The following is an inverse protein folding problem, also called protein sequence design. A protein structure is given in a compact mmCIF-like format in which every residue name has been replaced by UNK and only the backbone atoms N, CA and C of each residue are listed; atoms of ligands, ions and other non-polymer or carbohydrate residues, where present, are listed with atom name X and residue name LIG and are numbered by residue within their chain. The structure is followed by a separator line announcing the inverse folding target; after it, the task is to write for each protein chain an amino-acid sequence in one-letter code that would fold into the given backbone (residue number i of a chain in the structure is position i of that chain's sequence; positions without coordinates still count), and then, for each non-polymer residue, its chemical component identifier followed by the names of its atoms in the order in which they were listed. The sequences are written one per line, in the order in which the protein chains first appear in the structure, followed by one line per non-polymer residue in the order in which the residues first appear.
data_IF_498162709886
#
_entry.id   IF_498162709886
#
_cell.length_a   1.000
_cell.length_b   1.000
_cell.length_c   1.000
_cell.angle_alpha   90.00
_cell.angle_beta   90.00
_cell.angle_gamma   90.00
#
_symmetry.space_group_name_H-M   'P 1'
#
loop_
_entity.id
_entity.type
_entity.pdbx_description
1 polymer ?
#
# COMPACT_ATOMS: atom_id res chain seq x y z
N UNK A 1 64.44 -5.70 37.87
CA UNK A 1 64.08 -6.25 36.45
C UNK A 1 63.19 -7.52 37.58
N UNK A 2 61.89 -7.79 36.88
CA UNK A 2 60.65 -7.44 35.89
C UNK A 2 59.49 -6.95 36.71
N UNK A 3 58.41 -6.32 35.86
CA UNK A 3 57.69 -5.51 36.42
C UNK A 3 56.16 -6.24 36.97
N UNK A 4 55.67 -5.52 38.04
CA UNK A 4 54.13 -6.06 38.37
C UNK A 4 52.90 -6.21 37.60
N UNK A 5 51.99 -6.67 37.79
CA UNK A 5 51.06 -6.58 37.68
C UNK A 5 49.90 -7.11 38.32
N UNK A 6 49.95 -6.34 39.34
CA UNK A 6 48.19 -7.19 40.42
C UNK A 6 47.45 -6.73 39.85
N UNK A 7 45.79 -6.97 39.68
CA UNK A 7 44.87 -6.92 39.34
C UNK A 7 43.72 -6.52 40.88
N UNK A 8 43.16 -5.05 40.71
CA UNK A 8 41.83 -5.16 42.17
C UNK A 8 41.16 -5.83 41.67
N UNK A 9 40.20 -6.04 42.44
CA UNK A 9 38.62 -6.42 42.49
C UNK A 9 37.39 -5.29 42.33
N UNK A 10 36.42 -5.53 41.72
CA UNK A 10 35.03 -5.60 41.67
C UNK A 10 34.69 -4.36 41.77
N UNK A 11 33.54 -3.60 41.39
CA UNK A 11 32.48 -4.10 40.92
C UNK A 11 31.59 -4.07 39.80
N UNK A 12 30.40 -4.90 39.81
CA UNK A 12 29.20 -4.64 38.33
C UNK A 12 28.59 -3.72 39.49
N UNK A 13 28.21 -2.43 38.74
CA UNK A 13 26.54 -1.69 38.84
C UNK A 13 26.63 -1.04 37.68
N UNK A 14 25.45 -1.21 37.09
CA UNK A 14 24.10 -0.90 36.05
C UNK A 14 24.28 0.46 35.92
N UNK A 15 24.51 0.85 34.71
CA UNK A 15 23.87 2.25 33.63
C UNK A 15 22.33 1.95 33.04
N UNK A 16 21.26 2.37 33.22
CA UNK A 16 20.21 2.23 32.29
C UNK A 16 20.12 4.03 31.82
N UNK A 17 19.01 3.40 31.20
CA UNK A 17 18.77 4.65 30.01
C UNK A 17 19.31 4.86 28.71
N UNK A 18 18.79 4.21 28.08
CA UNK A 18 19.39 4.70 26.22
C UNK A 18 18.53 5.91 26.38
N UNK A 19 19.32 6.96 25.62
CA UNK A 19 19.53 8.05 24.73
C UNK A 19 19.83 7.65 23.48
N UNK A 20 18.92 7.09 22.41
CA UNK A 20 18.99 7.01 21.00
C UNK A 20 19.12 7.92 20.42
N UNK A 21 20.11 8.82 20.46
CA UNK A 21 20.48 10.10 19.85
C UNK A 21 20.00 9.50 17.95
N UNK A 22 18.89 10.02 17.96
CA UNK A 22 18.24 9.65 16.80
C UNK A 22 18.99 10.68 15.44
N UNK A 23 19.91 10.17 14.80
CA UNK A 23 20.43 11.09 13.99
C UNK A 23 19.56 10.71 12.62
N UNK A 24 19.31 12.03 12.73
CA UNK A 24 18.03 12.20 11.60
C UNK A 24 18.76 12.00 10.05
N UNK A 25 18.89 11.27 9.15
CA UNK A 25 19.32 10.90 8.10
C UNK A 25 17.48 10.73 7.37
N UNK A 26 17.03 11.53 7.49
CA UNK A 26 15.63 11.40 6.78
C UNK A 26 15.50 10.01 5.87
N UNK A 27 14.79 9.12 6.00
CA UNK A 27 14.03 7.77 5.19
C UNK A 27 13.00 8.60 4.59
N UNK A 28 12.87 9.14 3.18
CA UNK A 28 12.45 9.81 2.53
C UNK A 28 11.60 8.86 1.94
N UNK A 29 11.95 7.44 2.03
CA UNK A 29 10.91 6.05 2.11
C UNK A 29 9.84 5.90 3.26
N UNK A 30 9.97 6.42 4.07
CA UNK A 30 9.16 6.20 5.01
C UNK A 30 8.02 6.98 4.67
N UNK A 31 7.53 8.08 4.33
CA UNK A 31 6.81 8.91 4.39
C UNK A 31 5.72 9.16 2.66
N UNK A 32 7.11 8.55 1.90
CA UNK A 32 6.40 8.39 0.47
C UNK A 32 5.43 7.01 0.54
N UNK A 33 5.53 6.18 1.50
CA UNK A 33 4.62 4.84 1.41
C UNK A 33 3.67 5.40 2.36
N UNK A 34 3.86 6.20 3.32
CA UNK A 34 2.51 6.58 3.81
C UNK A 34 1.75 7.17 3.44
N UNK A 35 2.29 8.43 2.04
CA UNK A 35 1.04 9.14 1.39
C UNK A 35 0.35 8.15 0.36
N UNK A 36 0.83 7.18 -0.25
CA UNK A 36 -0.04 6.30 -1.19
C UNK A 36 -0.92 5.54 -0.43
N UNK A 37 -0.31 5.19 1.14
CA UNK A 37 -1.29 4.25 1.78
C UNK A 37 -2.95 4.80 2.05
N UNK A 38 -2.31 6.46 2.39
CA UNK A 38 -3.41 7.44 2.92
C UNK A 38 -4.56 7.44 1.41
N UNK A 39 -3.39 7.13 0.21
CA UNK A 39 -4.93 7.77 -1.04
C UNK A 39 -5.18 6.79 -1.23
N UNK A 40 -4.90 5.26 -1.30
CA UNK A 40 -5.36 4.05 -1.15
C UNK A 40 -6.57 3.66 -0.62
N UNK A 41 -6.44 3.93 1.08
CA UNK A 41 -7.34 4.55 1.94
C UNK A 41 -8.79 4.59 1.71
N UNK A 42 -8.30 5.95 0.99
CA UNK A 42 -9.74 6.97 0.11
C UNK A 42 -10.72 6.37 -0.52
N UNK A 43 -9.71 5.50 -1.40
CA UNK A 43 -10.17 5.33 -2.85
C UNK A 43 -10.69 3.76 -2.27
N UNK A 44 -10.29 3.46 -1.15
CA UNK A 44 -11.01 2.12 -0.56
C UNK A 44 -12.37 2.17 -0.29
N UNK A 45 -12.63 3.33 0.87
CA UNK A 45 -13.53 3.81 1.50
C UNK A 45 -14.69 4.79 0.66
N UNK A 46 -14.30 4.94 -0.52
CA UNK A 46 -15.16 5.50 -1.85
C UNK A 46 -14.93 4.84 -3.15
N UNK A 47 -15.82 3.96 -3.60
CA UNK A 47 -15.91 3.46 -4.30
C UNK A 47 -15.87 3.96 -5.63
N UNK A 48 -16.93 5.17 -5.54
CA UNK A 48 -17.49 6.16 -6.30
C UNK A 48 -16.34 7.64 -6.36
N UNK A 49 -15.70 7.80 -6.01
CA UNK A 49 -14.20 8.42 -5.95
C UNK A 49 -12.97 8.34 -7.25
N UNK A 50 -13.01 8.35 -8.27
CA UNK A 50 -12.06 8.41 -9.72
C UNK A 50 -11.03 9.30 -9.09
N UNK A 51 -10.87 10.57 -8.90
CA UNK A 51 -9.86 11.45 -8.76
C UNK A 51 -9.87 12.45 -7.60
N UNK A 52 -8.86 12.87 -6.79
CA UNK A 52 -8.56 13.29 -5.62
C UNK A 52 -7.58 14.69 -6.70
N UNK A 53 -8.46 15.73 -6.41
CA UNK A 53 -7.64 17.04 -6.51
C UNK A 53 -6.27 17.93 -5.61
N UNK A 54 -5.83 18.54 -5.95
CA UNK A 54 -5.36 19.05 -4.94
C UNK A 54 -4.53 20.54 -5.72
N UNK A 55 -5.12 21.34 -4.80
CA UNK A 55 -5.15 22.98 -5.45
C UNK A 55 -4.09 23.67 -4.40
N UNK A 56 -2.87 24.49 -5.09
CA UNK A 56 -1.94 24.74 -3.98
C UNK A 56 -1.65 26.11 -4.76
N UNK A 57 -0.83 27.16 -4.29
CA UNK A 57 -0.23 28.42 -4.76
C UNK A 57 0.63 27.91 -5.79
N UNK A 58 0.73 29.10 -6.48
CA UNK A 58 2.07 28.05 -7.69
C UNK A 58 3.60 28.25 -7.10
N UNK A 59 3.06 29.66 -5.78
CA UNK A 59 4.53 29.69 -5.60
C UNK A 59 5.13 28.68 -4.45
N UNK A 60 4.25 27.85 -4.22
CA UNK A 60 4.38 26.67 -3.35
C UNK A 60 4.81 25.45 -4.11
N UNK A 61 6.05 24.78 -3.71
CA UNK A 61 6.42 23.37 -4.15
C UNK A 61 5.85 22.47 -3.65
N UNK A 62 5.11 21.37 -3.93
CA UNK A 62 4.62 20.13 -3.50
C UNK A 62 5.84 19.49 -2.66
N UNK A 63 5.85 19.11 -1.32
CA UNK A 63 6.74 18.36 -0.99
C UNK A 63 7.23 16.47 -1.80
N UNK A 64 8.28 16.38 -1.69
CA UNK A 64 8.50 15.24 -2.55
C UNK A 64 7.42 13.88 -3.05
N UNK A 65 7.03 13.59 -1.16
CA UNK A 65 6.31 12.38 -1.03
C UNK A 65 4.68 12.63 -1.78
N UNK A 66 4.59 13.82 -2.19
CA UNK A 66 3.13 14.75 -2.76
C UNK A 66 3.20 14.51 -4.56
N UNK A 67 4.30 15.08 -4.75
CA UNK A 67 5.07 14.24 -6.08
C UNK A 67 4.79 13.39 -6.80
N UNK A 68 4.98 12.21 -5.66
CA UNK A 68 4.71 10.51 -5.93
C UNK A 68 3.75 9.77 -6.11
N UNK A 69 2.37 10.98 -6.31
CA UNK A 69 0.93 10.41 -5.94
C UNK A 69 0.27 11.60 -6.83
N UNK A 70 0.79 12.60 -6.97
CA UNK A 70 -0.38 13.52 -7.46
C UNK A 70 0.46 14.11 -8.81
N UNK A 71 0.08 13.98 -9.68
CA UNK A 71 0.63 14.47 -11.26
C UNK A 71 -0.18 16.26 -11.44
N UNK A 72 0.54 17.19 -11.91
CA UNK A 72 0.52 18.67 -12.11
C UNK A 72 -0.27 18.57 -13.51
N UNK A 73 -1.94 19.33 -13.64
CA UNK A 73 -2.64 19.36 -14.60
C UNK A 73 -2.58 20.35 -15.13
N UNK A 74 -2.36 21.60 -14.42
CA UNK A 74 -1.91 22.92 -15.18
C UNK A 74 -2.32 24.10 -13.99
N UNK A 75 -2.28 25.08 -14.37
CA UNK A 75 -2.38 26.30 -13.21
C UNK A 75 -3.75 26.65 -13.93
N UNK A 76 -4.62 27.38 -12.75
CA UNK A 76 -5.70 28.32 -12.43
C UNK A 76 -5.57 29.59 -12.07
N UNK A 77 -5.60 30.82 -12.81
CA UNK A 77 -5.28 31.95 -12.75
C UNK A 77 -6.25 32.42 -11.28
N UNK A 78 -6.13 32.61 -10.29
CA UNK A 78 -7.26 33.57 -9.75
C UNK A 78 -7.77 35.18 -9.99
N UNK A 79 -8.81 34.72 -10.20
CA UNK A 79 -9.37 36.40 -10.61
C UNK A 79 -9.50 37.38 -9.11
N UNK A 80 -9.53 37.03 -8.45
CA UNK A 80 -9.73 37.48 -7.32
C UNK A 80 -8.09 37.84 -6.02
N UNK A 81 -7.13 37.25 -6.63
CA UNK A 81 -5.73 37.59 -6.49
C UNK A 81 -4.81 37.66 -7.36
N UNK A 82 -4.28 38.13 -7.39
CA UNK A 82 -3.18 38.69 -8.29
C UNK A 82 -1.89 36.84 -8.12
N UNK A 83 -2.43 36.13 -7.79
CA UNK A 83 -1.85 34.88 -7.75
C UNK A 83 -2.61 33.73 -8.46
N UNK A 84 -1.20 32.66 -9.02
CA UNK A 84 -1.74 31.42 -9.78
C UNK A 84 -2.15 30.76 -9.15
N UNK A 85 -2.99 29.55 -8.91
CA UNK A 85 -2.81 28.27 -8.82
C UNK A 85 -2.33 27.42 -9.40
N UNK A 86 -1.71 26.25 -9.03
CA UNK A 86 -1.33 25.02 -9.30
C UNK A 86 -2.09 24.12 -8.90
N UNK A 87 -2.74 22.92 -9.83
CA UNK A 87 -3.75 22.02 -10.26
C UNK A 87 -3.36 20.88 -10.09
N UNK A 88 -3.09 20.03 -8.98
CA UNK A 88 -2.54 18.43 -9.27
C UNK A 88 -3.79 17.32 -9.12
N UNK A 89 -3.86 16.17 -9.80
CA UNK A 89 -4.68 15.10 -9.49
C UNK A 89 -3.92 13.85 -9.30
N UNK A 90 -4.56 12.94 -8.51
CA UNK A 90 -4.21 11.96 -8.15
C UNK A 90 -5.51 11.05 -9.08
N UNK A 91 -5.08 10.09 -9.53
CA UNK A 91 -5.94 8.90 -10.21
C UNK A 91 -6.22 8.04 -9.50
N UNK A 92 -7.40 7.44 -9.58
CA UNK A 92 -7.86 6.10 -8.63
C UNK A 92 -7.03 4.79 -8.97
N UNK A 93 -6.59 4.53 -10.11
CA UNK A 93 -5.94 3.27 -11.14
C UNK A 93 -4.55 3.43 -10.74
N UNK A 94 -3.98 4.52 -10.03
CA UNK A 94 -2.46 4.41 -9.96
C UNK A 94 -2.64 3.81 -8.62
N UNK A 95 -3.66 3.86 -7.53
CA UNK A 95 -3.04 3.58 -6.00
C UNK A 95 -4.90 2.02 -6.35
N UNK A 96 -5.83 2.26 -6.77
CA UNK A 96 -6.56 1.29 -6.30
C UNK A 96 -7.49 0.90 -7.50
N UNK A 97 -6.96 0.29 -8.88
CA UNK A 97 -7.51 -0.22 -9.68
C UNK A 97 -8.67 -0.85 -9.71
N UNK A 98 -9.40 -0.46 -10.88
CA UNK A 98 -11.17 -0.85 -11.35
C UNK A 98 -10.99 -2.25 -11.45
N UNK A 99 -11.30 -3.25 -10.78
CA UNK A 99 -11.51 -4.59 -10.85
C UNK A 99 -12.65 -5.11 -11.53
N UNK A 100 -12.82 -5.89 -12.74
CA UNK A 100 -13.39 -6.13 -13.38
C UNK A 100 -14.32 -7.42 -12.73
N UNK A 101 -15.13 -7.71 -12.89
CA UNK A 101 -16.04 -8.59 -12.52
C UNK A 101 -16.65 -9.07 -13.39
N UNK A 102 -16.48 -11.16 -13.44
CA UNK A 102 -17.10 -11.81 -14.35
C UNK A 102 -17.30 -13.14 -13.79
N UNK A 103 -18.23 -13.82 -14.47
CA UNK A 103 -18.49 -14.92 -13.96
C UNK A 103 -17.14 -16.01 -13.95
N UNK A 104 -17.15 -16.67 -13.22
CA UNK A 104 -15.45 -17.34 -12.96
C UNK A 104 -15.89 -18.75 -14.29
N UNK A 105 -14.43 -18.97 -14.52
CA UNK A 105 -14.44 -20.16 -15.08
C UNK A 105 -13.45 -21.26 -14.76
N UNK A 106 -13.70 -22.17 -14.80
CA UNK A 106 -13.00 -23.76 -14.25
C UNK A 106 -11.26 -23.35 -14.57
N UNK A 107 -11.07 -22.81 -15.98
CA UNK A 107 -9.67 -22.17 -16.27
C UNK A 107 -8.75 -21.17 -15.07
N UNK A 108 -10.07 -20.66 -14.21
CA UNK A 108 -9.80 -19.72 -13.29
C UNK A 108 -9.04 -20.52 -11.89
N UNK A 109 -8.84 -21.89 -11.95
CA UNK A 109 -8.62 -22.58 -11.05
C UNK A 109 -7.15 -22.33 -10.67
N UNK A 110 -6.91 -22.37 -11.43
CA UNK A 110 -5.08 -22.28 -11.62
C UNK A 110 -4.34 -21.03 -11.10
N UNK A 111 -5.32 -19.82 -11.29
CA UNK A 111 -4.62 -18.56 -10.94
C UNK A 111 -5.53 -18.66 -9.24
N UNK A 112 -6.57 -18.35 -9.32
CA UNK A 112 -6.88 -18.72 -7.75
C UNK A 112 -6.54 -19.38 -6.36
N UNK A 113 -5.78 -20.97 -7.15
CA UNK A 113 -5.34 -21.30 -6.26
C UNK A 113 -4.24 -21.22 -5.55
N UNK A 114 -3.14 -20.41 -5.81
CA UNK A 114 -2.43 -19.40 -4.93
C UNK A 114 -2.53 -18.65 -4.23
N UNK A 115 -3.87 -18.07 -4.54
CA UNK A 115 -4.49 -16.60 -3.45
C UNK A 115 -5.33 -17.29 -2.33
N UNK A 116 -6.18 -19.18 -2.60
CA UNK A 116 -6.05 -19.31 -1.59
C UNK A 116 -5.36 -20.31 -0.86
N UNK A 117 -4.30 -20.82 -0.88
CA UNK A 117 -3.15 -21.38 -0.57
C UNK A 117 -2.86 -20.29 0.25
N UNK A 118 -2.75 -18.90 -0.06
CA UNK A 118 -1.74 -18.07 1.02
C UNK A 118 -2.67 -17.90 2.17
N UNK A 119 -4.00 -18.31 2.42
CA UNK A 119 -4.84 -17.71 3.59
C UNK A 119 -5.09 -19.43 4.26
N UNK A 120 -5.01 -20.26 3.69
CA UNK A 120 -5.80 -21.40 4.69
C UNK A 120 -5.20 -22.90 3.62
N UNK A 121 -4.92 -23.52 3.70
CA UNK A 121 -4.72 -25.23 3.44
C UNK A 121 -6.10 -26.21 3.53
N UNK A 122 -6.28 -26.12 4.53
CA UNK A 122 -7.81 -26.96 5.21
C UNK A 122 -8.53 -27.46 3.81
N UNK A 123 -8.95 -26.62 3.07
CA UNK A 123 -10.24 -26.72 2.22
C UNK A 123 -9.89 -27.72 0.75
N UNK A 124 -8.17 -27.29 0.89
CA UNK A 124 -7.29 -28.66 -0.13
C UNK A 124 -7.65 -29.94 0.30
N UNK A 125 -6.92 -30.04 1.56
CA UNK A 125 -6.68 -30.93 2.21
C UNK A 125 -7.77 -32.10 2.36
N UNK A 126 -8.77 -31.14 2.71
CA UNK A 126 -9.98 -31.52 2.85
C UNK A 126 -11.22 -32.51 1.34
N UNK A 127 -10.97 -31.10 0.38
CA UNK A 127 -11.38 -31.29 -0.51
C UNK A 127 -10.94 -31.84 -2.05
N UNK A 128 -9.14 -31.97 -1.59
CA UNK A 128 -8.92 -32.34 -2.46
C UNK A 128 -8.20 -30.82 -3.76
N UNK A 129 -7.15 -31.29 -4.61
CA UNK A 129 -6.60 -30.13 -5.28
C UNK A 129 -7.69 -29.97 -6.56
N UNK A 130 -8.28 -29.92 -6.66
CA UNK A 130 -9.53 -29.76 -7.76
C UNK A 130 -10.82 -29.49 -7.51
N UNK A 131 -10.89 -28.81 -6.04
CA UNK A 131 -11.97 -28.64 -5.25
C UNK A 131 -12.67 -27.53 -5.99
N UNK A 132 -11.77 -26.20 -6.13
CA UNK A 132 -12.14 -24.86 -6.87
C UNK A 132 -13.02 -24.97 -8.44
N UNK A 133 -12.34 -26.31 -9.06
CA UNK A 133 -12.97 -26.39 -10.35
C UNK A 133 -14.07 -27.05 -10.56
N UNK A 134 -14.26 -28.46 -9.55
CA UNK A 134 -15.48 -28.35 -9.10
C UNK A 134 -16.59 -27.54 -9.07
N UNK A 135 -16.35 -26.62 -7.52
CA UNK A 135 -17.00 -25.18 -7.48
C UNK A 135 -17.89 -24.30 -8.47
N UNK A 136 -16.82 -24.15 -9.11
CA UNK A 136 -16.94 -23.66 -10.38
C UNK A 136 -17.62 -24.05 -11.48
N UNK A 137 -17.54 -25.43 -11.83
CA UNK A 137 -18.53 -26.29 -12.64
C UNK A 137 -19.88 -26.65 -11.87
N UNK A 138 -20.14 -26.59 -10.93
CA UNK A 138 -21.18 -26.71 -10.29
C UNK A 138 -22.31 -25.97 -9.90
N UNK A 139 -21.98 -24.51 -10.71
CA UNK A 139 -22.88 -23.51 -10.63
C UNK A 139 -24.22 -23.80 -11.43
N UNK A 140 -25.36 -23.37 -10.45
CA UNK A 140 -26.63 -23.21 -10.97
C UNK A 140 -27.57 -22.21 -10.92
N UNK A 141 -28.88 -22.28 -10.63
CA UNK A 141 -29.44 -21.19 -10.35
C UNK A 141 -29.34 -20.51 -8.81
N UNK A 142 -29.01 -21.34 -8.15
CA UNK A 142 -28.89 -20.79 -6.47
C UNK A 142 -26.95 -20.49 -6.30
N UNK A 143 -26.14 -20.87 -6.68
CA UNK A 143 -25.24 -21.11 -6.68
C UNK A 143 -24.45 -20.67 -8.10
N UNK A 144 -23.82 -19.46 -7.72
CA UNK A 144 -22.80 -18.53 -8.34
C UNK A 144 -21.48 -18.05 -8.11
N UNK A 145 -20.55 -18.61 -8.67
CA UNK A 145 -18.91 -18.07 -8.39
C UNK A 145 -19.02 -17.28 -9.65
N UNK A 146 -18.42 -16.25 -9.24
CA UNK A 146 -17.68 -14.70 -9.58
C UNK A 146 -16.12 -14.55 -9.73
N UNK A 147 -15.00 -14.04 -10.49
CA UNK A 147 -14.00 -14.06 -10.59
C UNK A 147 -13.64 -12.36 -10.45
N UNK A 148 -12.90 -11.41 -9.85
CA UNK A 148 -12.74 -10.09 -10.02
C UNK A 148 -11.22 -9.88 -10.75
N UNK A 149 -11.35 -9.47 -11.70
CA UNK A 149 -9.58 -9.41 -12.23
C UNK A 149 -9.21 -7.66 -12.73
N UNK A 150 -7.93 -7.84 -12.65
CA UNK A 150 -7.65 -6.01 -13.23
C UNK A 150 -7.76 -6.67 -14.18
N UNK A 151 -9.01 -5.32 -14.71
CA UNK A 151 -8.49 -4.89 -16.44
C UNK A 151 -7.77 -4.19 -17.04
N UNK A 152 -7.41 -4.20 -17.67
CA UNK A 152 -6.22 -3.64 -18.97
C UNK A 152 -6.60 -2.92 -19.27
#
# INVERSE_FOLDING_TARGET
MIRRRSWPMQPSWTIPTGMWLSRTTGCQCSESWTMKSHAQSVFKAVPELHFIFLIVPSYMSLGSTLITVFDQVGNVPCLKYDEDFAVHICHRHDHYPQLHVRKARVEDHDDLMPIFMHYDSILKETYGEYFLAELIEAQDEENHAVVCEVGD
#
